data_IF_333631434915
#
_entry.id   IF_333631434915
#
_cell.length_a   1.000
_cell.length_b   1.000
_cell.length_c   1.000
_cell.angle_alpha   90.00
_cell.angle_beta   90.00
_cell.angle_gamma   90.00
#
_symmetry.space_group_name_H-M   'P 1'
#
loop_
_entity.id
_entity.type
_entity.pdbx_description
1 polymer ?
#
# COMPACT_ATOMS: atom_id res chain seq x y z
N UNK A 1 41.40 -1.34 23.67
CA UNK A 1 40.51 -0.31 22.56
C UNK A 1 39.56 -0.96 21.80
N UNK A 2 38.90 -1.41 22.37
CA UNK A 2 38.16 -2.57 20.88
C UNK A 2 37.88 -0.91 19.99
N UNK A 3 37.88 -1.06 18.53
CA UNK A 3 37.42 0.18 17.37
C UNK A 3 36.20 -0.87 17.34
N UNK A 4 35.63 -0.15 16.91
CA UNK A 4 34.15 -0.51 16.06
C UNK A 4 33.99 -1.13 15.15
N UNK A 5 34.36 -2.51 14.57
CA UNK A 5 34.86 -2.53 13.42
C UNK A 5 33.66 -2.27 12.03
N UNK A 6 32.68 -1.54 12.95
CA UNK A 6 31.68 -1.25 11.88
C UNK A 6 30.95 0.20 11.50
N UNK A 7 31.31 1.21 11.13
CA UNK A 7 30.61 2.35 11.56
C UNK A 7 29.45 2.82 10.68
N UNK A 8 28.15 2.64 11.64
CA UNK A 8 26.59 2.52 10.98
C UNK A 8 26.48 3.97 10.24
N UNK A 9 25.91 4.41 9.32
CA UNK A 9 25.68 4.74 8.33
C UNK A 9 23.69 5.24 9.11
N UNK A 10 23.58 6.02 10.84
CA UNK A 10 22.50 5.74 10.86
C UNK A 10 21.33 6.91 9.44
N UNK A 11 21.51 7.56 9.05
CA UNK A 11 20.70 8.46 7.97
C UNK A 11 20.38 7.64 6.99
N UNK A 12 21.34 7.19 6.48
CA UNK A 12 20.97 6.35 5.18
C UNK A 12 19.87 5.28 5.83
N UNK A 13 19.98 4.25 6.88
CA UNK A 13 18.77 3.43 7.51
C UNK A 13 17.57 4.02 7.80
N UNK A 14 17.74 5.36 8.34
CA UNK A 14 15.99 5.86 8.81
C UNK A 14 15.91 6.49 7.63
N UNK A 15 16.01 7.08 6.41
CA UNK A 15 15.71 7.05 4.99
C UNK A 15 14.84 5.93 4.23
N UNK A 16 16.00 4.78 4.52
CA UNK A 16 15.66 3.31 3.94
C UNK A 16 14.52 2.81 4.60
N UNK A 17 14.33 2.91 5.89
CA UNK A 17 12.89 2.15 6.70
C UNK A 17 11.79 3.31 6.81
N UNK A 18 12.38 4.41 6.64
CA UNK A 18 10.91 5.38 6.12
C UNK A 18 10.49 5.19 4.83
N UNK A 19 10.85 4.90 3.69
CA UNK A 19 10.50 4.63 2.54
C UNK A 19 9.79 3.38 2.48
N UNK A 20 10.42 2.65 3.43
CA UNK A 20 10.43 0.83 3.16
C UNK A 20 8.38 0.94 4.12
N UNK A 21 8.33 1.83 5.01
CA UNK A 21 7.12 1.70 6.04
C UNK A 21 5.93 2.51 4.97
N UNK A 22 6.41 3.81 4.12
CA UNK A 22 5.69 4.13 3.47
C UNK A 22 4.81 3.38 2.07
N UNK A 23 5.96 2.43 1.83
CA UNK A 23 5.77 1.70 0.57
C UNK A 23 4.53 0.95 1.13
N UNK A 24 4.88 0.01 2.28
CA UNK A 24 3.65 -0.84 2.88
C UNK A 24 2.55 -0.19 3.40
N UNK A 25 2.53 0.82 3.61
CA UNK A 25 1.15 1.62 4.21
C UNK A 25 0.39 1.99 3.38
N UNK A 26 0.89 2.25 2.06
CA UNK A 26 0.62 2.69 0.24
C UNK A 26 0.03 1.23 0.25
N UNK A 27 0.67 0.40 -0.01
CA UNK A 27 -0.12 -1.17 -0.31
C UNK A 27 -0.69 -1.66 0.67
N UNK A 28 -0.97 -1.57 1.65
CA UNK A 28 -1.82 -1.72 2.65
C UNK A 28 -3.30 -1.43 2.79
N UNK A 29 -3.40 -0.41 2.23
CA UNK A 29 -4.25 0.82 2.14
C UNK A 29 -5.18 0.34 0.90
N UNK A 30 -4.49 0.09 -0.19
CA UNK A 30 -5.17 0.22 -1.58
C UNK A 30 -5.31 -1.49 -1.48
N UNK A 31 -5.03 -2.26 -0.89
CA UNK A 31 -5.73 -3.46 -0.96
C UNK A 31 -6.92 -3.25 -0.01
N UNK A 32 -6.54 -2.67 1.01
CA UNK A 32 -8.29 -2.64 2.01
C UNK A 32 -9.27 -2.23 1.01
N UNK A 33 -9.11 -0.71 0.14
CA UNK A 33 -10.31 -0.29 -0.78
C UNK A 33 -10.12 -1.10 -1.95
N UNK A 34 -9.13 -2.05 -2.32
CA UNK A 34 -9.79 -2.88 -3.15
C UNK A 34 -10.70 -4.31 -2.94
N UNK A 35 -10.29 -4.70 -1.57
CA UNK A 35 -11.85 -5.57 -0.74
C UNK A 35 -13.17 -4.49 -0.48
N UNK A 36 -12.98 -3.61 -0.24
CA UNK A 36 -13.90 -2.35 -0.21
C UNK A 36 -14.96 -2.60 -1.51
N UNK A 37 -14.19 -2.34 -2.96
CA UNK A 37 -14.60 -1.96 -3.97
C UNK A 37 -15.13 -3.68 -4.19
N UNK A 38 -14.99 -4.78 -4.28
CA UNK A 38 -15.24 -6.19 -4.53
C UNK A 38 -16.88 -5.99 -3.61
N UNK A 39 -16.76 -5.70 -2.30
CA UNK A 39 -18.01 -6.18 -1.32
C UNK A 39 -19.09 -4.84 -1.57
N UNK A 40 -18.29 -4.06 -2.42
CA UNK A 40 -19.57 -2.97 -2.78
C UNK A 40 -20.18 -3.33 -4.11
N UNK A 41 -19.21 -3.49 -5.20
CA UNK A 41 -19.67 -4.20 -6.49
C UNK A 41 -20.09 -5.74 -6.32
N UNK A 42 -20.33 -6.21 -5.27
CA UNK A 42 -20.60 -7.93 -5.62
C UNK A 42 -19.81 -8.95 -5.94
N UNK A 43 -18.66 -8.08 -6.45
CA UNK A 43 -17.88 -8.94 -8.08
C UNK A 43 -16.37 -8.70 -8.01
N UNK A 44 -15.84 -9.77 -7.83
CA UNK A 44 -14.04 -9.64 -8.40
C UNK A 44 -13.97 -8.47 -9.51
N UNK A 45 -12.70 -8.39 -9.42
CA UNK A 45 -12.04 -7.28 -10.72
C UNK A 45 -12.03 -8.25 -12.29
N UNK A 46 -12.92 -7.64 -12.95
CA UNK A 46 -13.29 -8.82 -14.04
C UNK A 46 -14.04 -9.94 -14.09
N UNK A 47 -14.68 -9.74 -13.18
CA UNK A 47 -15.64 -11.43 -12.95
C UNK A 47 -16.63 -10.72 -13.78
N UNK A 48 -17.39 -12.38 -14.35
CA UNK A 48 -18.71 -11.78 -14.63
C UNK A 48 -19.90 -12.77 -13.77
N UNK A 49 -20.81 -11.46 -13.32
CA UNK A 49 -21.17 -12.17 -12.16
C UNK A 49 -23.21 -11.13 -12.53
N UNK A 50 -23.90 -12.40 -12.37
CA UNK A 50 -25.24 -11.82 -12.92
C UNK A 50 -25.92 -10.52 -11.05
N UNK A 51 -25.22 -10.93 -10.21
CA UNK A 51 -25.53 -10.64 -8.61
C UNK A 51 -24.63 -9.22 -8.84
N UNK A 52 -23.55 -8.82 -9.75
CA UNK A 52 -22.91 -7.44 -9.49
C UNK A 52 -23.89 -6.21 -9.34
N UNK A 53 -23.41 -5.46 -8.54
CA UNK A 53 -24.27 -4.09 -8.28
C UNK A 53 -23.74 -2.74 -8.25
N UNK A 54 -22.08 -2.87 -9.27
CA UNK A 54 -21.70 -1.49 -9.51
C UNK A 54 -20.48 -1.87 -10.60
N UNK A 55 -19.88 -0.82 -11.15
CA UNK A 55 -18.47 -0.82 -11.98
C UNK A 55 -17.71 0.12 -11.50
N UNK A 56 -16.36 -1.02 -11.85
CA UNK A 56 -14.96 0.11 -11.44
C UNK A 56 -14.65 0.92 -12.77
N UNK A 57 -14.56 2.02 -11.97
CA UNK A 57 -13.87 3.46 -12.67
C UNK A 57 -12.75 3.81 -12.94
N UNK A 58 -11.82 2.90 -12.76
CA UNK A 58 -10.29 3.15 -12.85
C UNK A 58 -9.53 2.91 -11.70
N UNK A 59 -8.97 4.18 -11.27
CA UNK A 59 -7.74 4.73 -10.34
C UNK A 59 -7.42 6.10 -10.70
N UNK A 60 -7.22 6.72 -9.51
CA UNK A 60 -6.52 8.23 -9.14
C UNK A 60 -5.99 8.42 -8.22
N UNK A 61 -4.76 9.48 -8.55
CA UNK A 61 -3.98 9.33 -7.08
C UNK A 61 -4.42 10.27 -6.64
N UNK A 62 -4.11 10.03 -5.43
CA UNK A 62 -4.30 10.68 -3.87
C UNK A 62 -3.18 10.95 -2.64
N UNK A 63 -2.80 11.73 -2.40
CA UNK A 63 -1.78 12.47 -1.42
C UNK A 63 -2.61 12.23 -0.24
N UNK A 64 -1.63 11.43 0.73
CA UNK A 64 -2.53 11.24 2.41
C UNK A 64 -1.83 11.87 3.06
N UNK A 65 -1.78 12.66 4.35
CA UNK A 65 -1.00 12.55 4.95
C UNK A 65 -1.35 11.82 6.17
N UNK A 66 -0.19 11.45 7.01
CA UNK A 66 -0.89 10.30 7.96
C UNK A 66 0.70 10.66 9.09
#
# INVERSE_FOLDING_TARGET
MSEKIVQLNEEIIKGQIKELVRGSVEETLNELLEKEVESLTQAARYERSEARQGYRSGHYDRNLTT
#
